data_IF_390896582738
#
_entry.id   IF_390896582738
#
_cell.length_a   1.000
_cell.length_b   1.000
_cell.length_c   1.000
_cell.angle_alpha   90.00
_cell.angle_beta   90.00
_cell.angle_gamma   90.00
#
_symmetry.space_group_name_H-M   'P 1'
#
loop_
_entity.id
_entity.type
_entity.pdbx_description
1 polymer ?
#
# COMPACT_ATOMS: atom_id res chain seq x y z
N UNK A 1 18.70 -0.96 -2.35
CA UNK A 1 18.85 -2.25 -3.32
C UNK A 1 18.90 -3.79 -1.52
N UNK A 2 17.86 -4.45 -1.99
CA UNK A 2 17.79 -4.82 -0.84
C UNK A 2 18.28 -6.57 -1.24
N UNK A 3 18.42 -7.16 -0.34
CA UNK A 3 18.88 -8.08 -0.18
C UNK A 3 17.64 -9.08 -0.13
N UNK A 4 17.67 -10.54 -1.06
CA UNK A 4 16.21 -11.23 -1.10
C UNK A 4 16.94 -12.70 -0.94
N UNK A 5 16.13 -13.56 0.24
CA UNK A 5 16.39 -14.91 0.33
C UNK A 5 15.89 -15.65 -0.45
N UNK A 6 15.95 -15.98 -1.76
CA UNK A 6 15.02 -16.81 -2.04
C UNK A 6 15.46 -18.40 -1.90
N UNK A 7 14.61 -19.22 -1.39
CA UNK A 7 14.29 -20.53 -1.04
C UNK A 7 15.32 -21.46 -1.60
N UNK A 8 15.46 -20.94 -3.04
CA UNK A 8 16.51 -22.36 -3.93
C UNK A 8 17.68 -21.82 -4.48
N UNK A 9 18.03 -20.96 -4.05
CA UNK A 9 19.26 -19.86 -4.95
C UNK A 9 19.85 -18.89 -3.49
N UNK A 10 19.60 -18.90 -2.53
CA UNK A 10 20.09 -17.80 -1.17
C UNK A 10 20.02 -16.49 -1.52
N UNK A 11 20.68 -15.46 -0.92
CA UNK A 11 20.37 -13.99 -0.86
C UNK A 11 20.44 -13.40 -1.86
N UNK A 12 19.85 -12.69 -2.97
CA UNK A 12 20.17 -12.15 -3.82
C UNK A 12 19.83 -10.47 -4.21
N UNK A 13 20.12 -9.95 -4.84
CA UNK A 13 19.72 -8.32 -5.04
C UNK A 13 18.53 -8.90 -5.34
N UNK A 14 17.75 -7.61 -5.41
CA UNK A 14 16.02 -7.28 -5.58
C UNK A 14 15.84 -7.14 -6.98
N UNK A 15 16.91 -6.36 -7.81
CA UNK A 15 16.93 -6.53 -9.18
C UNK A 15 16.96 -7.81 -9.89
N UNK A 16 17.08 -8.58 -9.45
CA UNK A 16 17.12 -10.34 -9.75
C UNK A 16 15.88 -10.55 -9.99
N UNK A 17 14.69 -9.99 -9.20
CA UNK A 17 13.16 -10.59 -8.73
C UNK A 17 11.93 -9.58 -9.55
N UNK A 18 11.05 -9.89 -9.43
CA UNK A 18 9.83 -9.38 -9.83
C UNK A 18 8.88 -9.34 -8.94
N UNK A 19 8.42 -8.27 -8.59
CA UNK A 19 7.30 -8.16 -7.44
C UNK A 19 5.95 -8.60 -7.56
N UNK A 20 5.33 -9.61 -7.00
CA UNK A 20 4.05 -10.56 -7.56
C UNK A 20 2.74 -9.68 -6.72
N UNK A 21 3.01 -8.57 -6.13
CA UNK A 21 2.02 -7.92 -4.90
C UNK A 21 1.42 -8.95 -3.79
N UNK A 22 0.04 -8.57 -3.38
CA UNK A 22 0.01 -9.57 -2.05
C UNK A 22 -0.26 -11.24 -2.43
N UNK A 23 0.18 -11.52 -1.44
CA UNK A 23 0.18 -13.18 -0.74
C UNK A 23 -1.20 -13.91 -0.78
N UNK A 24 -1.68 -15.24 -1.14
CA UNK A 24 -2.67 -16.04 -0.92
C UNK A 24 -4.14 -15.39 -0.77
N UNK A 25 -4.32 -14.42 -2.30
CA UNK A 25 -5.35 -14.40 -2.92
C UNK A 25 -5.25 -15.29 -4.35
N UNK A 26 -6.32 -16.31 -4.08
CA UNK A 26 -6.10 -17.44 -5.07
C UNK A 26 -7.36 -17.00 -6.49
N UNK A 27 -7.18 -17.21 -7.55
CA UNK A 27 -7.80 -17.35 -8.28
C UNK A 27 -9.35 -18.40 -8.31
N UNK A 28 -10.43 -17.02 -8.30
CA UNK A 28 -12.02 -18.19 -8.05
C UNK A 28 -11.80 -19.34 -8.80
N UNK A 29 -12.35 -20.57 -7.97
CA UNK A 29 -12.48 -21.46 -8.14
C UNK A 29 -13.33 -21.92 -9.74
N UNK A 30 -14.57 -21.03 -9.66
CA UNK A 30 -15.42 -20.70 -10.96
C UNK A 30 -15.76 -19.45 -10.90
N UNK A 31 -15.20 -18.50 -11.73
CA UNK A 31 -15.21 -16.87 -12.03
C UNK A 31 -16.72 -16.80 -12.41
N UNK A 32 -17.39 -17.76 -13.28
CA UNK A 32 -19.01 -17.38 -13.65
C UNK A 32 -20.00 -17.63 -12.50
N UNK A 33 -19.58 -18.27 -11.54
CA UNK A 33 -21.04 -17.85 -10.33
C UNK A 33 -20.14 -16.70 -9.62
N UNK A 34 -19.53 -15.34 -10.06
CA UNK A 34 -19.08 -14.31 -9.11
C UNK A 34 -20.07 -13.20 -9.65
N UNK A 35 -20.52 -12.28 -8.77
CA UNK A 35 -21.50 -10.99 -9.06
C UNK A 35 -20.14 -10.30 -10.07
N UNK A 36 -20.61 -9.45 -10.59
CA UNK A 36 -19.69 -8.22 -11.20
C UNK A 36 -18.98 -7.52 -10.09
N UNK A 37 -19.49 -7.40 -8.79
CA UNK A 37 -18.31 -7.13 -7.93
C UNK A 37 -17.31 -7.90 -6.72
N UNK A 38 -17.87 -9.10 -6.87
CA UNK A 38 -16.50 -9.82 -6.20
C UNK A 38 -16.01 -9.82 -7.53
N UNK A 39 -16.08 -9.80 -8.52
CA UNK A 39 -15.09 -10.13 -10.16
C UNK A 39 -14.23 -9.28 -10.24
N UNK A 40 -15.10 -8.02 -9.84
CA UNK A 40 -13.70 -6.49 -9.46
C UNK A 40 -13.04 -6.70 -8.31
N UNK A 41 -13.79 -7.14 -7.36
CA UNK A 41 -12.50 -7.22 -6.23
C UNK A 41 -11.24 -8.09 -6.15
N UNK A 42 -11.63 -9.44 -6.81
CA UNK A 42 -10.39 -10.30 -7.69
C UNK A 42 -9.73 -9.91 -8.75
N UNK A 43 -10.03 -8.61 -9.64
CA UNK A 43 -9.23 -7.90 -10.55
C UNK A 43 -7.91 -6.58 -10.14
N UNK A 44 -9.33 -6.27 -9.37
CA UNK A 44 -9.01 -4.94 -8.96
C UNK A 44 -8.00 -4.63 -7.35
N UNK A 45 -8.64 -5.64 -6.79
CA UNK A 45 -8.61 -5.12 -5.30
C UNK A 45 -7.46 -5.58 -4.39
N UNK A 46 -6.17 -4.94 -3.94
CA UNK A 46 -5.23 -5.72 -3.29
C UNK A 46 -5.46 -5.22 -1.87
N UNK A 47 -4.80 -5.70 -0.87
CA UNK A 47 -4.42 -5.02 0.01
C UNK A 47 -3.00 -4.75 0.35
N UNK A 48 -3.26 -2.74 1.20
CA UNK A 48 -2.19 -2.03 0.47
C UNK A 48 -1.99 -1.63 2.27
N UNK A 49 -1.51 -2.72 3.07
CA UNK A 49 -1.01 -2.10 4.64
C UNK A 49 0.04 -1.49 4.51
N UNK A 50 -0.38 -0.61 5.60
CA UNK A 50 1.29 -0.07 6.06
C UNK A 50 1.47 -0.68 7.33
N UNK A 51 2.93 -1.24 7.24
CA UNK A 51 3.37 -2.38 8.16
C UNK A 51 3.44 -3.99 7.10
N UNK A 52 3.52 -4.87 8.25
CA UNK A 52 4.03 -6.23 7.82
C UNK A 52 3.20 -6.60 6.95
N UNK A 53 3.18 -6.78 5.04
CA UNK A 53 2.48 -7.31 4.50
C UNK A 53 3.21 -8.47 3.94
N UNK A 54 2.32 -9.90 3.45
CA UNK A 54 2.20 -10.98 2.89
C UNK A 54 2.23 -10.50 1.02
N UNK A 55 3.46 -11.11 1.13
CA UNK A 55 3.41 -10.51 -0.45
C UNK A 55 4.71 -11.48 -1.36
N UNK A 56 4.02 -11.70 -2.20
CA UNK A 56 4.92 -12.37 -3.63
C UNK A 56 6.38 -12.11 -4.29
N UNK A 57 7.03 -12.82 -4.94
CA UNK A 57 8.33 -12.83 -5.26
C UNK A 57 8.48 -13.84 -6.36
N UNK A 58 9.12 -13.10 -7.48
CA UNK A 58 8.96 -14.47 -8.34
C UNK A 58 10.95 -13.91 -8.71
N UNK A 59 12.27 -15.09 -8.64
CA UNK A 59 13.35 -14.98 -8.62
C UNK A 59 13.86 -14.86 -10.36
N UNK A 60 13.03 -13.80 -10.84
CA UNK A 60 12.85 -13.74 -12.34
C UNK A 60 14.31 -13.90 -13.01
N UNK A 61 15.66 -13.84 -12.60
CA UNK A 61 16.90 -13.58 -13.38
C UNK A 61 17.68 -15.08 -12.79
N UNK A 62 17.04 -15.89 -12.08
CA UNK A 62 17.43 -17.00 -11.44
C UNK A 62 16.57 -17.76 -11.72
N UNK A 63 15.97 -18.65 -10.43
CA UNK A 63 15.20 -19.86 -10.52
C UNK A 63 14.47 -20.13 -11.27
N UNK A 64 13.32 -18.69 -11.77
CA UNK A 64 12.00 -18.48 -12.20
C UNK A 64 10.96 -18.84 -11.09
N UNK A 65 11.24 -19.11 -10.11
CA UNK A 65 10.22 -19.65 -8.87
C UNK A 65 9.78 -18.69 -8.28
N UNK A 66 8.14 -18.60 -8.40
CA UNK A 66 7.84 -18.11 -6.91
C UNK A 66 8.15 -18.54 -5.72
N UNK A 67 7.99 -17.69 -4.93
CA UNK A 67 7.65 -17.94 -2.90
C UNK A 67 6.97 -16.67 -2.40
N UNK A 68 6.98 -16.81 -1.79
CA UNK A 68 6.15 -15.56 -0.44
C UNK A 68 7.03 -15.26 0.51
N UNK A 69 6.43 -13.89 0.57
CA UNK A 69 7.51 -13.12 1.83
C UNK A 69 6.42 -12.46 2.93
N UNK A 70 7.21 -12.40 4.24
CA UNK A 70 6.93 -11.20 5.34
C UNK A 70 7.25 -10.05 5.26
N UNK A 71 7.19 -8.73 4.65
CA UNK A 71 8.06 -7.66 4.70
C UNK A 71 7.33 -6.25 5.48
N UNK A 72 7.87 -5.76 6.35
CA UNK A 72 7.72 -4.64 6.60
C UNK A 72 7.57 -3.52 5.22
N UNK A 73 6.33 -3.04 4.91
CA UNK A 73 6.43 -1.52 3.91
C UNK A 73 6.88 -0.56 4.21
N UNK A 74 6.65 -0.37 5.60
CA UNK A 74 7.56 0.90 5.83
C UNK A 74 9.20 0.88 5.94
N UNK A 75 10.06 -0.14 6.49
CA UNK A 75 10.86 -0.66 6.91
C UNK A 75 11.89 -1.18 5.56
N UNK A 76 10.87 -1.70 5.13
CA UNK A 76 11.35 -3.08 4.00
C UNK A 76 12.39 -4.51 4.66
N UNK A 77 12.37 -4.35 6.02
CA UNK A 77 12.87 -5.54 6.62
C UNK A 77 11.68 -6.67 5.99
N UNK A 78 12.83 -7.81 5.54
CA UNK A 78 11.96 -8.75 5.50
C UNK A 78 11.95 -9.73 6.88
N UNK A 79 10.77 -9.98 7.34
CA UNK A 79 10.93 -10.91 8.68
C UNK A 79 11.03 -12.66 8.09
N UNK A 80 10.24 -12.73 7.00
CA UNK A 80 10.53 -14.27 7.14
C UNK A 80 10.22 -14.35 5.29
N UNK A 81 11.13 -15.91 4.93
CA UNK A 81 10.58 -15.99 3.10
C UNK A 81 10.19 -17.64 3.47
N UNK A 82 9.27 -17.72 2.67
CA UNK A 82 8.58 -19.41 2.69
C UNK A 82 7.73 -19.59 1.52
N UNK A 83 7.89 -21.35 1.25
CA UNK A 83 7.40 -21.55 -0.17
C UNK A 83 6.23 -21.04 -0.63
N UNK A 84 6.14 -21.30 -2.19
CA UNK A 84 4.45 -21.18 -2.54
C UNK A 84 3.69 -22.06 -2.29
N UNK A 85 2.37 -21.79 -1.95
CA UNK A 85 1.43 -23.22 -1.42
C UNK A 85 1.55 -23.25 -0.06
N UNK A 86 2.25 -23.07 0.86
CA UNK A 86 2.10 -23.16 2.58
C UNK A 86 1.45 -21.94 3.05
N UNK A 87 0.79 -22.18 4.12
CA UNK A 87 0.01 -21.06 4.65
C UNK A 87 1.55 -20.18 5.14
N UNK A 88 0.36 -18.43 5.63
CA UNK A 88 1.33 -17.37 6.10
C UNK A 88 1.88 -18.25 7.42
N UNK A 89 3.07 -17.58 7.58
CA UNK A 89 3.45 -18.07 8.64
C UNK A 89 3.20 -16.89 10.19
N UNK A 90 2.63 -17.00 10.97
CA UNK A 90 2.44 -16.18 12.16
C UNK A 90 4.01 -15.77 12.57
N UNK A 91 4.29 -14.09 13.02
CA UNK A 91 5.20 -13.59 13.18
C UNK A 91 5.38 -13.49 14.26
N UNK A 92 7.09 -14.24 15.34
CA UNK A 92 7.04 -14.08 16.61
C UNK A 92 6.51 -12.26 17.34
N UNK A 93 5.53 -12.09 18.53
CA UNK A 93 5.35 -11.33 19.27
C UNK A 93 6.92 -10.23 19.35
N UNK A 94 5.98 -8.85 18.83
CA UNK A 94 7.28 -7.98 18.66
C UNK A 94 7.44 -7.71 20.80
N UNK A 95 9.03 -8.11 20.64
CA UNK A 95 9.54 -7.70 22.49
C UNK A 95 8.85 -6.52 22.93
N UNK A 96 7.88 -6.57 24.03
CA UNK A 96 7.24 -5.73 24.55
C UNK A 96 8.38 -5.14 25.37
N UNK A 97 8.76 -3.54 24.57
CA UNK A 97 10.08 -3.49 25.43
C UNK A 97 9.47 -2.30 26.37
N UNK A 98 9.85 -2.55 27.72
CA UNK A 98 8.98 -1.86 28.97
C UNK A 98 9.26 -0.34 28.45
N UNK A 99 8.68 0.21 29.15
CA UNK A 99 8.15 1.81 28.97
C UNK A 99 9.48 2.17 29.48
N UNK A 100 9.59 1.79 30.12
CA UNK A 100 11.19 2.46 31.41
C UNK A 100 12.24 2.22 31.31
N UNK A 101 12.35 1.01 29.73
CA UNK A 101 13.77 0.59 29.04
C UNK A 101 14.01 1.36 27.75
N UNK A 102 12.93 2.47 27.87
CA UNK A 102 13.09 3.82 26.55
C UNK A 102 13.92 4.64 26.91
N UNK A 103 15.06 4.95 26.32
CA UNK A 103 16.52 6.00 26.63
C UNK A 103 15.38 7.42 26.40
N UNK A 104 15.51 8.38 27.37
CA UNK A 104 15.15 9.50 27.61
C UNK A 104 15.42 9.95 25.98
N UNK A 105 14.64 10.13 25.38
CA UNK A 105 14.38 11.31 23.99
C UNK A 105 15.44 12.53 24.31
N UNK A 106 16.20 12.17 23.72
CA UNK A 106 17.60 13.17 23.53
C UNK A 106 17.24 14.55 22.39
N UNK A 107 16.47 14.28 21.70
CA UNK A 107 15.63 15.85 20.83
C UNK A 107 14.25 15.90 21.84
N UNK A 108 14.06 15.30 22.27
CA UNK A 108 12.90 15.84 23.56
C UNK A 108 13.08 17.14 24.00
N UNK A 109 14.30 16.82 24.79
CA UNK A 109 14.72 17.98 25.39
C UNK A 109 15.72 19.54 24.75
N UNK A 110 15.79 19.18 23.33
CA UNK A 110 16.40 20.39 22.58
C UNK A 110 15.17 21.65 22.33
N UNK A 111 14.11 21.08 22.35
CA UNK A 111 12.76 21.67 22.63
C UNK A 111 12.79 23.33 23.04
N UNK A 112 13.18 23.27 24.17
CA UNK A 112 12.58 24.42 25.64
C UNK A 112 14.00 25.51 24.78
N UNK A 113 13.61 26.34 23.74
CA UNK A 113 14.65 27.47 23.80
C UNK A 113 13.32 28.69 24.06
N UNK A 114 13.91 29.55 25.19
CA UNK A 114 13.26 30.69 25.65
C UNK A 114 13.14 31.82 24.28
N UNK A 115 11.46 32.27 24.91
CA UNK A 115 11.48 33.60 24.43
C UNK A 115 10.94 34.30 22.81
N UNK A 116 9.59 33.92 22.40
CA UNK A 116 9.08 34.72 21.61
C UNK A 116 8.16 35.16 22.43
N UNK A 117 8.22 36.58 22.15
CA UNK A 117 7.48 37.72 22.58
C UNK A 117 6.40 37.56 21.61
N UNK A 118 5.36 37.93 22.04
CA UNK A 118 3.87 37.69 21.47
C UNK A 118 3.73 39.30 21.02
N UNK A 119 3.95 39.84 20.16
CA UNK A 119 3.39 41.81 19.82
C UNK A 119 1.66 41.00 20.00
N UNK A 120 1.01 42.15 20.39
CA UNK A 120 -0.51 41.96 19.73
C UNK A 120 -1.15 42.31 18.69
N UNK A 121 -1.79 41.57 17.78
CA UNK A 121 -2.60 41.48 16.69
C UNK A 121 -3.47 42.55 17.06
N UNK A 122 -3.66 44.18 16.19
CA UNK A 122 -4.34 44.86 16.24
C UNK A 122 -6.03 44.52 15.62
N UNK A 123 -6.68 44.94 16.48
CA UNK A 123 -8.15 44.65 15.77
C UNK A 123 -8.74 45.09 14.50
N UNK A 124 -9.24 44.69 13.26
CA UNK A 124 -9.50 45.50 12.05
C UNK A 124 -10.89 44.94 11.95
N UNK A 125 -11.94 45.95 12.16
CA UNK A 125 -13.28 45.43 12.16
C UNK A 125 -13.72 46.01 10.82
N UNK A 126 -14.14 44.89 10.26
CA UNK A 126 -15.10 45.45 8.81
C UNK A 126 -15.14 44.95 7.57
N UNK A 127 -15.26 44.27 6.69
CA UNK A 127 -16.68 44.21 5.93
C UNK A 127 -16.92 42.73 4.90
N UNK A 128 -17.99 42.77 5.28
CA UNK A 128 -19.30 42.35 4.17
C UNK A 128 -18.38 41.81 2.73
N UNK A 129 -19.67 40.82 2.35
CA UNK A 129 -20.38 40.85 1.19
C UNK A 129 -19.58 39.64 0.19
N UNK A 130 -19.98 38.34 -0.74
CA UNK A 130 -20.57 38.19 -1.25
C UNK A 130 -20.88 36.85 -1.52
N UNK A 131 -21.45 35.69 -1.69
CA UNK A 131 -22.00 34.55 -2.17
C UNK A 131 -22.05 34.24 -3.50
N UNK A 132 -21.75 33.82 -4.85
CA UNK A 132 -22.11 32.75 -5.72
C UNK A 132 -22.17 31.70 -5.99
N UNK A 133 -23.39 31.13 -5.91
CA UNK A 133 -23.68 29.85 -6.08
C UNK A 133 -23.25 29.48 -8.03
N UNK A 134 -22.67 28.71 -8.29
CA UNK A 134 -22.30 27.99 -9.56
C UNK A 134 -23.01 27.15 -9.63
N UNK A 135 -24.41 26.87 -10.25
CA UNK A 135 -25.01 25.55 -10.38
C UNK A 135 -24.29 24.54 -11.55
N UNK A 136 -24.15 23.82 -12.18
CA UNK A 136 -23.59 22.54 -13.55
C UNK A 136 -24.78 22.32 -13.28
N UNK A 137 -25.51 22.25 -14.88
CA UNK A 137 -26.41 21.69 -15.66
C UNK A 137 -26.10 21.36 -16.63
N UNK A 138 -26.01 19.76 -16.66
CA UNK A 138 -26.36 18.79 -17.17
C UNK A 138 -27.06 18.93 -18.53
N UNK A 139 -26.41 18.77 -19.77
CA UNK A 139 -26.94 18.58 -20.95
C UNK A 139 -26.98 16.95 -21.40
N UNK A 140 -28.26 16.18 -22.05
CA UNK A 140 -28.23 14.99 -22.69
C UNK A 140 -29.04 15.24 -23.81
N UNK A 141 -27.96 15.15 -24.77
CA UNK A 141 -28.52 14.75 -26.21
C UNK A 141 -26.96 15.07 -26.63
N UNK A 142 -26.85 13.71 -27.20
CA UNK A 142 -26.72 13.22 -28.78
C UNK A 142 -25.25 12.17 -28.68
N UNK A 143 -25.44 10.45 -28.70
CA UNK A 143 -25.12 10.15 -29.74
C UNK A 143 -25.95 8.90 -29.98
N UNK A 144 -26.65 9.34 -31.38
CA UNK A 144 -27.43 8.07 -32.50
C UNK A 144 -26.49 6.78 -32.39
N UNK A 145 -27.47 5.68 -32.34
CA UNK A 145 -27.00 4.27 -32.66
C UNK A 145 -26.15 4.49 -34.39
N UNK A 146 -24.85 3.67 -34.61
CA UNK A 146 -25.06 2.93 -35.90
C UNK A 146 -24.20 1.63 -35.64
N UNK A 147 -25.03 0.31 -36.41
CA UNK A 147 -24.34 -0.82 -36.04
C UNK A 147 -23.51 -0.61 -37.61
N UNK A 148 -22.52 -1.36 -37.68
CA UNK A 148 -21.86 -1.61 -38.65
C UNK A 148 -20.96 -3.12 -39.27
N UNK A 149 -21.10 -3.86 -39.24
CA UNK A 149 -20.66 -5.29 -39.35
C UNK A 149 -19.57 -4.85 -39.96
N UNK A 150 -18.24 -5.48 -39.92
CA UNK A 150 -17.31 -6.01 -40.42
C UNK A 150 -16.21 -7.12 -40.44
N UNK A 151 -17.07 -8.00 -41.36
CA UNK A 151 -15.90 -9.35 -41.24
C UNK A 151 -14.81 -9.10 -42.15
N UNK A 152 -13.38 -9.39 -41.43
CA UNK A 152 -12.50 -9.81 -42.41
C UNK A 152 -11.27 -10.42 -42.06
#
# INVERSE_FOLDING_TARGET
>A
MLLIECPYCGPRNEVEFHYGGEAHVPYPEDPSALSDREWSEYLFYRANPKGILAERWQHSAGCRKWFNALRDTRTYRFEQVYEMGTPRPDLPPVPEIPADAAEPDRFAAAAATEGRTETPLADSTGASGTSSAGTSTTDPSSRTEQNGDHHG
#
